data_IF_257418948522
#
_entry.id   IF_257418948522
#
_cell.length_a   1.000
_cell.length_b   1.000
_cell.length_c   1.000
_cell.angle_alpha   90.00
_cell.angle_beta   90.00
_cell.angle_gamma   90.00
#
_symmetry.space_group_name_H-M   'P 1'
#
loop_
_entity.id
_entity.type
_entity.pdbx_description
1 polymer ?
#
# COMPACT_ATOMS: atom_id res chain seq x y z
N UNK A 1 11.82 -13.30 -4.33
CA UNK A 1 11.17 -12.51 -4.55
C UNK A 1 10.77 -10.88 -3.97
N UNK A 2 10.36 -10.04 -4.27
CA UNK A 2 10.39 -8.79 -3.51
C UNK A 2 8.40 -8.79 -3.62
N UNK A 3 7.77 -9.60 -4.03
CA UNK A 3 6.31 -9.99 -4.38
C UNK A 3 6.32 -11.38 -4.72
N UNK A 4 5.56 -12.34 -3.83
CA UNK A 4 5.27 -13.51 -4.41
C UNK A 4 3.64 -14.39 -4.30
N UNK A 5 3.36 -15.05 -5.03
CA UNK A 5 1.91 -15.06 -4.78
C UNK A 5 2.00 -16.63 -4.12
N UNK A 6 1.22 -16.69 -3.40
CA UNK A 6 0.78 -17.51 -2.14
C UNK A 6 -0.29 -17.84 -2.10
N UNK A 7 -0.72 -19.36 -1.84
CA UNK A 7 -2.06 -19.99 -1.10
C UNK A 7 -2.46 -19.69 -0.15
N UNK A 8 -3.68 -19.34 0.14
CA UNK A 8 -4.14 -18.86 1.79
C UNK A 8 -5.70 -19.41 1.70
N UNK A 9 -5.52 -20.53 3.11
CA UNK A 9 -6.34 -21.29 3.38
C UNK A 9 -8.08 -20.33 3.77
N UNK A 10 -9.01 -20.88 3.36
CA UNK A 10 -10.14 -19.63 3.56
C UNK A 10 -10.29 -19.83 5.12
N UNK A 11 -9.64 -20.52 5.89
CA UNK A 11 -10.06 -20.00 7.44
C UNK A 11 -8.60 -19.44 8.36
N UNK A 12 -7.89 -18.86 7.27
CA UNK A 12 -6.91 -18.22 8.00
C UNK A 12 -7.32 -16.96 8.39
N UNK A 13 -6.18 -17.08 9.11
CA UNK A 13 -6.93 -15.34 10.84
C UNK A 13 -7.27 -14.37 9.81
N UNK A 14 -6.39 -14.07 8.83
CA UNK A 14 -6.54 -12.42 7.84
C UNK A 14 -7.91 -12.22 7.30
N UNK A 15 -8.98 -12.95 7.37
CA UNK A 15 -10.36 -13.08 7.57
C UNK A 15 -11.01 -12.26 8.28
N UNK A 16 -10.66 -12.87 9.63
CA UNK A 16 -11.31 -12.41 11.29
C UNK A 16 -10.33 -11.20 11.53
N UNK A 17 -8.78 -11.25 11.64
CA UNK A 17 -8.23 -10.28 12.24
C UNK A 17 -6.86 -9.66 10.92
N UNK A 18 -7.27 -8.20 10.68
CA UNK A 18 -6.87 -7.77 9.42
C UNK A 18 -6.41 -6.34 9.51
N UNK A 19 -5.51 -5.70 9.12
CA UNK A 19 -5.33 -3.91 8.76
C UNK A 19 -5.96 -4.17 6.74
N UNK A 20 -6.00 -2.71 6.83
CA UNK A 20 -7.12 -2.47 5.67
C UNK A 20 -5.97 -1.59 4.84
N UNK A 21 -6.12 -1.02 3.88
CA UNK A 21 -5.61 0.77 2.80
C UNK A 21 -6.49 1.38 2.87
N UNK A 22 -6.91 2.29 2.81
CA UNK A 22 -7.41 3.89 2.60
C UNK A 22 -7.34 3.84 1.31
N UNK A 23 -6.40 3.78 0.39
CA UNK A 23 -6.12 3.94 -0.72
C UNK A 23 -6.43 3.21 -1.65
N UNK A 24 -6.55 1.69 -1.23
CA UNK A 24 -6.64 0.49 -1.85
C UNK A 24 -8.34 0.34 -2.03
N UNK A 25 -8.95 0.93 -0.67
CA UNK A 25 -10.62 1.01 -0.51
C UNK A 25 -10.72 2.19 -1.85
N UNK A 26 -10.69 3.28 -1.86
CA UNK A 26 -10.77 4.33 -2.84
C UNK A 26 -10.48 3.94 -4.09
N UNK A 27 -9.80 3.48 -4.88
CA UNK A 27 -9.45 3.04 -6.27
C UNK A 27 -10.05 1.68 -6.69
N UNK A 28 -10.90 1.25 -5.38
CA UNK A 28 -11.37 -0.13 -5.77
C UNK A 28 -10.87 -1.42 -5.96
N UNK A 29 -9.76 -1.88 -4.97
CA UNK A 29 -9.04 -2.83 -4.92
C UNK A 29 -8.77 -3.20 -3.35
N UNK A 30 -10.14 -3.52 -2.88
CA UNK A 30 -10.53 -3.23 -1.21
C UNK A 30 -9.40 -4.67 -1.03
N UNK A 31 -8.32 -4.28 -0.22
CA UNK A 31 -7.91 -5.67 0.39
C UNK A 31 -7.81 -5.86 2.01
N UNK A 32 -7.13 -6.51 2.18
CA UNK A 32 -7.02 -7.31 3.88
C UNK A 32 -5.54 -7.59 4.24
N UNK A 33 -4.64 -7.07 5.04
CA UNK A 33 -3.69 -7.92 5.02
C UNK A 33 -3.21 -7.84 6.74
N UNK A 34 -1.78 -8.11 6.78
CA UNK A 34 -1.43 -9.03 7.95
C UNK A 34 -0.13 -9.48 7.78
N UNK A 35 0.60 -8.97 8.62
CA UNK A 35 2.04 -9.10 9.14
C UNK A 35 2.47 -10.64 9.88
N UNK A 36 3.32 -10.68 8.80
CA UNK A 36 4.12 -12.47 9.32
C UNK A 36 4.84 -12.29 10.25
N UNK A 37 4.93 -13.16 11.49
CA UNK A 37 6.04 -13.51 12.37
C UNK A 37 7.50 -12.50 11.80
N UNK A 38 8.03 -12.54 12.38
CA UNK A 38 9.27 -12.45 11.69
C UNK A 38 10.08 -13.39 11.66
N UNK A 39 10.80 -13.29 10.39
CA UNK A 39 11.72 -14.93 9.60
C UNK A 39 13.33 -14.55 10.35
N UNK A 40 13.00 -15.89 10.93
CA UNK A 40 14.62 -15.80 11.94
C UNK A 40 15.59 -15.45 10.87
N UNK A 41 15.72 -16.02 9.47
CA UNK A 41 16.89 -15.72 8.26
C UNK A 41 17.11 -13.97 8.15
N UNK A 42 16.02 -13.31 8.69
CA UNK A 42 15.95 -12.14 8.41
C UNK A 42 16.52 -11.26 9.41
N UNK A 43 16.88 -11.71 10.21
CA UNK A 43 17.64 -11.65 11.93
C UNK A 43 19.06 -11.16 11.88
N UNK A 44 19.52 -11.84 11.07
CA UNK A 44 21.58 -11.26 10.21
C UNK A 44 21.09 -9.65 10.16
N UNK A 45 21.87 -8.84 10.46
CA UNK A 45 22.45 -7.79 10.62
C UNK A 45 23.38 -7.42 9.42
N UNK A 46 23.57 -8.43 8.52
CA UNK A 46 24.63 -8.45 7.67
C UNK A 46 24.07 -7.54 6.19
N UNK A 47 23.13 -6.88 6.50
CA UNK A 47 22.64 -6.30 4.73
C UNK A 47 22.93 -4.61 4.85
N UNK A 48 24.08 -4.53 5.42
CA UNK A 48 25.06 -3.24 4.85
C UNK A 48 24.61 -1.87 5.71
N UNK A 49 23.86 -2.16 6.82
CA UNK A 49 23.47 -1.37 7.52
C UNK A 49 21.71 -1.11 7.51
N UNK A 50 21.31 -1.32 6.32
CA UNK A 50 19.82 -1.47 6.26
C UNK A 50 18.83 -2.42 7.10
N UNK A 51 17.57 -2.51 7.85
CA UNK A 51 16.82 -3.21 8.67
C UNK A 51 16.56 -3.88 7.41
N UNK A 52 16.66 -5.24 8.21
CA UNK A 52 15.93 -6.38 6.30
C UNK A 52 14.56 -6.33 6.74
N UNK A 53 13.85 -6.07 8.23
CA UNK A 53 12.53 -5.97 7.99
C UNK A 53 12.01 -4.27 8.03
N UNK A 54 12.42 -3.35 7.53
CA UNK A 54 12.07 -2.51 6.74
C UNK A 54 11.31 -2.76 5.49
N UNK A 55 10.23 -2.32 5.30
CA UNK A 55 9.60 -2.61 4.34
C UNK A 55 8.51 -1.27 3.88
N UNK A 56 8.75 -0.62 3.07
CA UNK A 56 8.57 0.65 2.90
C UNK A 56 7.20 0.57 1.95
N UNK A 57 6.88 -0.31 0.87
CA UNK A 57 5.50 -0.91 0.19
C UNK A 57 4.50 -0.90 1.61
N UNK A 58 5.17 -1.74 2.06
CA UNK A 58 3.99 -1.72 3.44
C UNK A 58 3.70 -1.13 4.19
N UNK A 59 4.44 -0.03 4.40
CA UNK A 59 4.35 1.20 4.99
C UNK A 59 3.77 1.73 4.36
N UNK A 60 3.94 2.53 3.53
CA UNK A 60 3.34 3.56 2.60
C UNK A 60 1.67 3.49 1.94
N UNK A 61 1.65 1.67 1.63
CA UNK A 61 0.50 1.04 1.55
C UNK A 61 -0.78 1.30 2.77
N UNK A 62 -0.36 1.11 4.01
CA UNK A 62 -0.97 2.19 5.13
C UNK A 62 -1.33 3.40 5.46
N UNK A 63 -0.75 4.32 4.84
CA UNK A 63 -1.18 5.88 4.52
C UNK A 63 -2.35 6.42 4.98
N UNK A 64 -2.80 6.80 5.86
CA UNK A 64 -4.13 7.34 5.90
C UNK A 64 -4.96 8.47 5.55
N UNK A 65 -5.74 8.08 4.39
CA UNK A 65 -6.27 8.54 3.80
C UNK A 65 -7.71 9.08 4.20
N UNK A 66 -8.02 8.95 5.50
CA UNK A 66 -8.74 10.01 5.84
C UNK A 66 -9.00 11.42 6.38
N UNK A 67 -9.24 12.36 5.39
CA UNK A 67 -9.01 13.71 5.74
C UNK A 67 -9.80 14.25 7.14
N UNK A 68 -10.44 13.57 8.17
CA UNK A 68 -11.10 13.35 9.01
C UNK A 68 -10.27 13.10 10.51
N UNK A 69 -9.57 12.22 9.88
CA UNK A 69 -8.18 11.19 11.05
C UNK A 69 -7.60 12.30 11.77
N UNK A 70 -7.67 12.39 12.82
CA UNK A 70 -6.70 12.87 14.24
C UNK A 70 -5.20 11.74 14.08
N UNK A 71 -4.21 12.89 14.17
CA UNK A 71 -3.47 11.93 14.92
C UNK A 71 -3.84 10.91 16.30
N UNK A 72 -3.69 9.88 16.69
CA UNK A 72 -3.67 9.54 17.64
C UNK A 72 -2.46 8.89 18.42
N UNK A 73 -1.09 9.09 18.72
CA UNK A 73 -0.32 8.11 19.31
C UNK A 73 -0.55 6.81 20.43
N UNK A 74 -1.91 6.79 21.15
CA UNK A 74 -1.62 5.92 21.95
C UNK A 74 -2.36 4.93 20.84
N UNK A 75 -3.09 4.89 19.96
CA UNK A 75 -4.13 3.91 19.10
C UNK A 75 -2.98 3.56 17.96
N UNK A 76 -1.84 4.28 17.60
CA UNK A 76 -1.20 4.12 16.91
C UNK A 76 -1.32 4.70 15.45
N UNK A 77 -2.56 5.17 15.60
CA UNK A 77 -3.53 6.00 14.19
C UNK A 77 -2.27 7.49 13.86
N UNK A 78 -1.64 7.26 12.78
CA UNK A 78 -0.94 8.40 11.75
C UNK A 78 -2.39 9.10 11.00
N UNK A 79 -2.81 10.34 11.84
CA UNK A 79 -3.72 11.29 11.01
C UNK A 79 -3.44 11.18 9.36
N UNK A 80 -3.80 12.36 8.47
CA UNK A 80 -4.01 12.39 7.40
C UNK A 80 -2.40 12.76 6.73
N UNK A 81 -2.39 11.93 5.77
CA UNK A 81 -0.95 11.61 4.89
C UNK A 81 0.05 10.74 5.92
N UNK A 82 0.13 10.42 7.05
CA UNK A 82 0.91 9.95 8.31
C UNK A 82 0.38 8.07 8.06
N UNK A 83 1.85 7.32 7.86
CA UNK A 83 1.63 6.16 8.15
C UNK A 83 0.98 5.74 9.44
N UNK A 84 0.71 4.89 9.90
CA UNK A 84 -0.01 4.16 10.68
C UNK A 84 1.58 3.56 11.86
N UNK A 85 1.93 4.09 12.90
CA UNK A 85 2.66 3.47 13.75
C UNK A 85 3.40 1.86 13.49
N UNK A 86 2.15 1.14 13.24
CA UNK A 86 2.34 0.24 13.27
C UNK A 86 2.69 -0.16 12.25
N UNK A 87 3.22 0.54 11.49
CA UNK A 87 3.90 -0.11 10.13
C UNK A 87 5.43 0.85 9.41
N UNK A 88 5.58 1.41 10.61
CA UNK A 88 6.71 2.33 10.88
C UNK A 88 7.90 1.96 10.93
N UNK A 89 8.23 1.01 11.80
CA UNK A 89 9.11 0.14 12.00
C UNK A 89 9.13 -1.03 13.37
N UNK A 90 9.58 -2.39 12.83
CA UNK A 90 9.74 -2.58 11.57
C UNK A 90 8.59 -3.69 10.80
N UNK A 91 8.42 -3.26 9.80
CA UNK A 91 7.09 -4.04 8.98
C UNK A 91 7.18 -5.51 8.60
N UNK A 92 8.10 -5.95 8.25
CA UNK A 92 8.47 -7.41 8.12
C UNK A 92 8.07 -8.06 6.77
N UNK A 93 7.64 -9.31 6.75
CA UNK A 93 6.67 -9.73 5.38
C UNK A 93 5.23 -9.29 5.47
N UNK A 94 4.93 -9.51 4.68
CA UNK A 94 3.29 -8.82 4.53
C UNK A 94 2.73 -10.00 3.64
N UNK A 95 1.36 -10.17 4.25
CA UNK A 95 0.22 -11.04 3.57
C UNK A 95 -0.84 -10.33 3.10
N UNK A 96 -0.96 -10.42 2.06
CA UNK A 96 -1.99 -9.20 1.09
C UNK A 96 -3.15 -10.31 0.54
N UNK A 97 -4.13 -10.11 0.98
CA UNK A 97 -5.46 -10.68 -0.15
C UNK A 97 -6.47 -9.70 -0.19
N UNK A 98 -7.23 -9.87 -1.80
CA UNK A 98 -8.55 -9.35 -1.82
C UNK A 98 -9.66 -9.40 -0.76
N UNK A 99 -10.13 -8.39 -0.54
CA UNK A 99 -11.75 -8.77 0.18
C UNK A 99 -12.69 -9.59 -0.42
N UNK A 100 -12.65 -9.28 -1.97
CA UNK A 100 -13.53 -9.83 -2.77
C UNK A 100 -13.20 -11.34 -3.30
N UNK A 101 -12.34 -11.66 -2.51
CA UNK A 101 -11.62 -12.79 -2.95
C UNK A 101 -11.06 -12.82 -4.48
N UNK A 102 -10.81 -12.10 -5.35
CA UNK A 102 -9.90 -12.21 -6.76
C UNK A 102 -9.41 -12.37 -6.83
N UNK A 103 -8.93 -12.79 -7.76
CA UNK A 103 -7.04 -12.87 -8.05
C UNK A 103 -6.50 -11.91 -8.03
N UNK A 104 -5.29 -11.66 -6.89
CA UNK A 104 -4.53 -10.58 -6.47
C UNK A 104 -2.67 -11.24 -7.04
N UNK A 105 -2.34 -10.72 -8.26
CA UNK A 105 -1.25 -11.12 -8.54
C UNK A 105 -0.04 -10.38 -8.36
N UNK A 106 1.17 -11.12 -8.33
CA UNK A 106 2.24 -10.38 -8.02
C UNK A 106 2.49 -8.92 -8.35
N UNK A 107 2.21 -9.04 -9.67
CA UNK A 107 2.22 -7.54 -10.77
C UNK A 107 1.33 -6.53 -9.90
N UNK A 108 0.25 -6.96 -9.60
CA UNK A 108 -1.17 -6.13 -8.88
C UNK A 108 -0.51 -5.40 -7.84
N UNK A 109 0.38 -6.18 -6.93
CA UNK A 109 0.64 -5.74 -5.52
C UNK A 109 1.81 -4.52 -5.98
N UNK A 110 2.52 -5.18 -6.77
CA UNK A 110 3.64 -4.45 -6.83
C UNK A 110 3.00 -2.69 -7.69
N UNK A 111 2.16 -2.69 -8.67
CA UNK A 111 1.76 -1.77 -8.90
C UNK A 111 1.33 -0.77 -8.06
N UNK A 112 0.63 -1.65 -6.93
CA UNK A 112 -0.32 -0.90 -5.84
C UNK A 112 0.51 -0.06 -4.98
N UNK A 113 1.85 -1.63 -4.37
CA UNK A 113 2.61 -0.54 -3.53
C UNK A 113 3.34 0.79 -3.69
N UNK A 114 3.79 0.55 -5.18
CA UNK A 114 4.45 2.03 -5.90
C UNK A 114 3.35 2.71 -6.36
N UNK A 115 2.18 2.73 -6.63
CA UNK A 115 1.13 3.54 -6.64
C UNK A 115 1.39 4.47 -5.34
N UNK A 116 1.37 3.80 -4.26
CA UNK A 116 0.97 4.36 -2.72
C UNK A 116 2.21 5.21 -2.62
N UNK A 117 3.46 4.84 -2.90
CA UNK A 117 4.34 5.33 -2.52
C UNK A 117 4.89 6.48 -3.22
N UNK A 118 4.59 6.36 -4.91
CA UNK A 118 5.67 7.10 -6.31
C UNK A 118 5.01 8.38 -5.96
N UNK A 119 3.37 7.82 -6.42
CA UNK A 119 2.61 8.54 -6.88
C UNK A 119 1.36 9.32 -5.54
N UNK A 120 1.14 8.85 -4.82
CA UNK A 120 -0.27 9.31 -3.63
C UNK A 120 0.91 10.06 -2.47
N UNK A 121 1.62 9.45 -2.40
CA UNK A 121 2.84 9.91 -0.92
C UNK A 121 3.55 11.36 -1.25
N UNK A 122 3.68 11.47 -2.81
CA UNK A 122 3.91 12.74 -2.72
C UNK A 122 2.88 13.85 -2.80
N UNK A 123 1.43 13.49 -2.59
CA UNK A 123 0.45 14.16 -3.06
C UNK A 123 0.23 14.50 -1.66
N UNK A 124 0.13 13.32 -0.77
CA UNK A 124 -0.06 13.72 0.94
C UNK A 124 0.92 14.73 1.68
N UNK A 125 2.28 14.44 0.98
CA UNK A 125 3.40 15.58 1.57
C UNK A 125 3.32 17.03 1.38
N UNK A 126 2.49 17.27 -0.15
CA UNK A 126 2.26 18.52 -0.28
C UNK A 126 0.96 18.68 0.68
N UNK A 127 -0.04 18.04 1.10
CA UNK A 127 -1.15 18.66 1.35
C UNK A 127 -0.90 18.86 3.18
N UNK A 128 0.09 18.19 3.48
CA UNK A 128 1.02 18.46 4.78
C UNK A 128 1.66 19.50 4.75
N UNK A 129 2.20 20.44 3.38
CA UNK A 129 2.98 21.40 3.81
C UNK A 129 4.15 21.29 3.61
N UNK A 130 4.70 19.72 3.47
CA UNK A 130 6.28 19.53 2.97
C UNK A 130 6.97 20.04 1.89
N UNK A 131 6.32 20.91 1.42
CA UNK A 131 6.61 21.59 0.14
C UNK A 131 6.64 23.11 0.49
N UNK A 132 7.43 23.82 1.43
CA UNK A 132 6.93 24.94 1.75
C UNK A 132 7.98 25.67 1.31
N UNK A 133 7.82 26.74 -0.37
CA UNK A 133 6.93 28.13 0.20
C UNK A 133 5.95 27.82 -0.55
N UNK A 134 5.55 26.90 -1.09
CA UNK A 134 4.25 26.50 -1.98
C UNK A 134 2.84 26.50 -1.34
N UNK A 135 1.93 26.68 -1.57
CA UNK A 135 0.46 26.27 -1.06
C UNK A 135 0.20 24.93 -0.55
N UNK A 136 0.13 24.08 0.29
CA UNK A 136 -0.14 23.20 0.31
C UNK A 136 -1.65 22.65 -0.57
N UNK A 137 -1.40 21.77 -1.36
CA UNK A 137 -2.80 21.40 -2.26
C UNK A 137 -3.89 20.85 -1.23
N UNK A 138 -5.18 21.04 -1.20
CA UNK A 138 -6.30 21.00 -0.58
C UNK A 138 -6.30 19.04 -0.53
N UNK A 139 -7.08 18.81 1.00
CA UNK A 139 -7.22 17.12 1.49
C UNK A 139 -8.13 16.86 0.12
N UNK A 140 -9.23 17.27 -0.17
CA UNK A 140 -10.41 17.02 -1.18
C UNK A 140 -9.64 16.92 -2.61
N UNK A 141 -8.45 18.26 -2.87
CA UNK A 141 -7.90 17.59 -4.35
C UNK A 141 -7.54 16.44 -4.52
N UNK A 142 -6.38 16.06 -3.22
CA UNK A 142 -5.90 14.94 -3.30
C UNK A 142 -6.66 13.32 -3.49
N UNK A 143 -7.49 13.78 -2.07
CA UNK A 143 -9.03 12.35 -2.84
C UNK A 143 -9.25 12.62 -3.85
N UNK A 144 -9.53 13.50 -4.29
CA UNK A 144 -9.83 13.49 -6.10
C UNK A 144 -8.39 12.40 -6.75
N UNK A 145 -7.67 12.93 -6.56
CA UNK A 145 -6.23 11.94 -7.23
C UNK A 145 -6.21 10.80 -7.46
N UNK A 146 -6.85 10.15 -5.79
CA UNK A 146 -7.23 8.42 -5.20
C UNK A 146 -7.86 8.48 -6.05
N UNK A 147 -8.03 7.60 -6.90
CA UNK A 147 -9.07 7.23 -7.67
C UNK A 147 -9.01 5.75 -8.70
N UNK A 148 -10.11 4.92 -9.38
CA UNK A 148 -9.57 4.36 -9.98
C UNK A 148 -9.07 4.38 -11.46
N UNK A 149 -9.46 5.53 -12.08
CA UNK A 149 -9.23 6.47 -13.50
C UNK A 149 -7.50 6.47 -13.24
N UNK A 150 -6.83 6.84 -12.38
CA UNK A 150 -5.19 7.63 -12.12
C UNK A 150 -4.49 5.86 -11.89
N UNK A 151 -4.76 5.03 -11.15
CA UNK A 151 -4.48 4.21 -10.81
C UNK A 151 -4.31 2.95 -11.85
N UNK A 152 -5.42 2.89 -12.89
CA UNK A 152 -5.45 2.28 -13.82
C UNK A 152 -4.35 3.22 -15.03
N UNK A 153 -4.16 4.39 -15.48
CA UNK A 153 -3.44 4.95 -15.65
C UNK A 153 -1.80 4.43 -15.77
N UNK A 154 -1.70 4.64 -14.45
CA UNK A 154 -0.24 4.37 -13.50
C UNK A 154 -0.29 2.61 -13.88
N UNK A 155 -0.77 1.87 -13.81
CA UNK A 155 -0.64 0.29 -14.14
C UNK A 155 -0.34 -0.22 -15.15
N UNK A 156 -1.14 0.66 -16.40
CA UNK A 156 -0.87 0.30 -18.27
C UNK A 156 0.32 0.90 -18.13
N UNK A 157 1.30 2.22 -17.21
CA UNK A 157 2.37 2.83 -18.24
C UNK A 157 3.35 1.62 -17.45
N UNK A 158 3.26 1.14 -16.17
CA UNK A 158 4.10 0.23 -15.75
C UNK A 158 4.09 -1.45 -16.30
N UNK A 159 2.60 -1.50 -16.71
CA UNK A 159 2.81 -2.72 -17.52
C UNK A 159 4.14 -2.36 -18.46
N UNK A 160 3.51 -1.71 -19.66
CA UNK A 160 4.28 -0.85 -20.97
C UNK A 160 5.88 -1.03 -20.69
N UNK A 161 5.86 -0.53 -19.35
CA UNK A 161 7.43 -0.13 -19.16
C UNK A 161 8.02 -1.57 -19.11
N UNK A 162 7.59 -2.36 -18.32
CA UNK A 162 7.88 -3.97 -18.32
C UNK A 162 7.68 -4.89 -19.20
N UNK A 163 7.09 -4.20 -20.23
CA UNK A 163 6.91 -5.49 -21.22
C UNK A 163 5.75 -6.08 -20.82
N UNK A 164 5.05 -6.02 -20.22
CA UNK A 164 4.29 -7.09 -19.32
C UNK A 164 2.85 -6.93 -19.98
N UNK A 165 2.56 -7.72 -21.36
CA UNK A 165 0.99 -7.89 -21.55
C UNK A 165 0.16 -8.77 -21.53
N UNK A 166 0.46 -9.80 -20.63
CA UNK A 166 -0.25 -11.00 -20.15
C UNK A 166 -1.07 -10.77 -18.49
N UNK A 167 -0.58 -10.42 -18.03
CA UNK A 167 -1.28 -9.38 -16.93
C UNK A 167 -2.31 -8.77 -16.88
N UNK A 168 -3.60 -9.34 -16.50
CA UNK A 168 -4.85 -9.13 -16.88
C UNK A 168 -5.07 -8.02 -15.88
N UNK A 169 -6.29 -7.38 -16.00
CA UNK A 169 -6.12 -5.76 -15.02
C UNK A 169 -6.67 -6.33 -13.55
N UNK A 170 -6.36 -5.71 -12.46
CA UNK A 170 -6.00 -6.06 -11.49
C UNK A 170 -8.09 -5.91 -10.88
N UNK A 171 -8.99 -5.37 -12.20
CA UNK A 171 -10.62 -5.25 -11.62
C UNK A 171 -10.90 -6.60 -11.99
N UNK A 172 -10.30 -7.17 -13.05
CA UNK A 172 -10.89 -8.60 -13.98
C UNK A 172 -10.69 -7.63 -15.44
N UNK A 173 -11.51 -8.87 -16.28
CA UNK A 173 -11.66 -8.88 -17.56
C UNK A 173 -13.34 -7.70 -17.64
N UNK A 174 -12.86 -6.49 -17.94
CA UNK A 174 -13.58 -5.51 -18.17
C UNK A 174 -13.42 -4.82 -19.02
N UNK A 175 -13.98 -4.87 -20.46
CA UNK A 175 -14.41 -3.60 -21.53
C UNK A 175 -14.49 -2.61 -20.40
#
# INVERSE_FOLDING_TARGET
PHFEEVEIPITDEIFTTHYTSDIAGRIGIPIFTRRCPPDPKWDNKSHGGKDPANNPDATFLHQCCDPSAKFDLASGLGGWGWCSTAWQSPAGSVIVVRKDKKPLLPLHMEALAKYCRDEIQPLMEHSVGGYAPEEPISREDVLRFICRATFVIFFTKMRKVKNDYATPSPYGNGL
#
